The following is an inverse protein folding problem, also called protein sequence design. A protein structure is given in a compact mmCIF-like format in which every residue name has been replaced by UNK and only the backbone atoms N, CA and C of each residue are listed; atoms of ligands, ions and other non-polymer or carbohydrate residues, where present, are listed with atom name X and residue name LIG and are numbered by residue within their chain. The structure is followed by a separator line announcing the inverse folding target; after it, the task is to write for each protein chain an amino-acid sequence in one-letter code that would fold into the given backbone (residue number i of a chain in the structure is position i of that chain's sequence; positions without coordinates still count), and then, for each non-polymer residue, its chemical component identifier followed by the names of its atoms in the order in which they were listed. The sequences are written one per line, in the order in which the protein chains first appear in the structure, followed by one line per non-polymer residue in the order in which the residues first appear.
data_IF_293978832700
#
_entry.id   IF_293978832700
#
_cell.length_a   1.000
_cell.length_b   1.000
_cell.length_c   1.000
_cell.angle_alpha   90.00
_cell.angle_beta   90.00
_cell.angle_gamma   90.00
#
_symmetry.space_group_name_H-M   'P 1'
#
loop_
_entity.id
_entity.type
_entity.pdbx_description
1 polymer ?
#
# COMPACT_ATOMS: atom_id res chain seq x y z
N UNK A 1 22.52 10.50 44.30
CA UNK A 1 22.99 10.71 42.60
C UNK A 1 21.61 10.10 41.82
N UNK A 2 20.72 11.30 41.44
CA UNK A 2 19.40 11.09 40.90
C UNK A 2 19.41 11.05 39.06
N UNK A 3 19.24 9.57 38.57
CA UNK A 3 19.26 9.63 37.31
C UNK A 3 18.12 10.85 36.22
N UNK A 4 18.36 10.98 35.91
CA UNK A 4 16.98 12.28 35.50
C UNK A 4 16.45 10.88 34.26
N UNK A 5 15.08 11.15 33.79
CA UNK A 5 14.04 9.78 33.18
C UNK A 5 14.69 9.71 31.85
N UNK A 6 14.67 9.07 30.90
CA UNK A 6 14.61 9.33 29.48
C UNK A 6 13.78 10.36 28.88
N UNK A 7 14.68 11.38 28.18
CA UNK A 7 13.58 12.61 27.67
C UNK A 7 13.28 11.78 26.58
N UNK A 8 12.13 11.05 26.31
CA UNK A 8 11.50 10.74 25.00
C UNK A 8 11.13 11.71 24.47
N UNK A 9 12.08 11.89 23.52
CA UNK A 9 11.47 12.91 22.37
C UNK A 9 10.19 12.47 22.08
N UNK A 10 9.08 13.28 22.00
CA UNK A 10 7.72 13.36 21.49
C UNK A 10 8.09 12.93 20.15
N UNK A 11 8.19 11.86 19.72
CA UNK A 11 8.17 11.37 17.90
C UNK A 11 6.49 12.08 18.52
N UNK A 12 6.15 13.02 17.57
CA UNK A 12 4.85 13.55 17.24
C UNK A 12 4.69 12.64 16.31
N UNK A 13 4.14 11.20 16.28
CA UNK A 13 3.25 10.44 15.64
C UNK A 13 2.12 11.52 15.82
N UNK A 14 2.10 12.33 14.63
CA UNK A 14 0.88 13.34 13.81
C UNK A 14 0.09 11.51 13.54
N UNK A 15 -1.03 11.58 14.38
CA UNK A 15 -1.66 10.48 14.15
C UNK A 15 -2.54 11.08 12.78
N UNK A 16 -1.52 10.80 11.44
CA UNK A 16 -1.89 11.17 10.02
C UNK A 16 -2.62 10.07 9.66
N UNK A 17 -3.81 9.83 10.20
CA UNK A 17 -5.00 8.67 9.14
C UNK A 17 -4.13 8.49 7.99
N UNK A 18 -2.68 7.11 8.21
CA UNK A 18 -2.32 6.34 7.20
C UNK A 18 -3.95 5.82 6.76
N UNK A 19 -4.43 6.10 6.02
CA UNK A 19 -5.65 5.78 5.01
C UNK A 19 -4.83 4.57 4.14
N UNK A 20 -4.82 2.88 4.73
CA UNK A 20 -3.71 2.21 4.06
C UNK A 20 -4.20 2.44 2.51
N UNK A 21 -3.34 2.96 1.84
CA UNK A 21 -3.76 3.26 0.41
C UNK A 21 -3.93 1.63 0.16
N UNK A 22 -5.39 1.07 -0.42
CA UNK A 22 -5.76 -0.11 -0.74
C UNK A 22 -4.61 -0.41 -1.74
N UNK A 23 -3.68 -0.94 -1.61
CA UNK A 23 -2.50 -1.13 -2.81
C UNK A 23 -1.52 0.02 -2.87
N UNK A 24 -1.27 0.26 -2.27
CA UNK A 24 0.16 1.37 -2.43
C UNK A 24 0.98 0.61 -3.99
N UNK A 25 1.37 -0.59 -3.92
CA UNK A 25 1.68 -1.08 -4.99
C UNK A 25 0.32 -2.12 -5.92
N UNK A 26 0.04 -1.20 -6.70
CA UNK A 26 -1.12 -1.75 -7.54
C UNK A 26 -0.61 -2.93 -8.42
N UNK A 27 0.71 -3.28 -8.58
CA UNK A 27 1.58 -4.32 -9.59
C UNK A 27 1.27 -5.24 -8.61
N UNK A 28 1.70 -4.83 -7.04
CA UNK A 28 1.38 -6.19 -6.25
C UNK A 28 -0.01 -7.11 -6.19
N UNK A 29 -0.62 -5.83 -6.14
CA UNK A 29 -2.67 -6.43 -6.02
C UNK A 29 -2.52 -6.87 -7.50
N UNK A 30 -2.32 -6.60 -8.30
CA UNK A 30 -2.69 -7.40 -9.57
C UNK A 30 -1.97 -8.82 -9.98
N UNK A 31 -1.06 -8.61 -8.81
CA UNK A 31 -0.55 -10.08 -8.94
C UNK A 31 -1.55 -10.98 -7.94
N UNK A 32 -1.78 -10.55 -7.05
CA UNK A 32 -2.58 -11.50 -6.07
C UNK A 32 -4.06 -11.72 -6.84
N UNK A 33 -4.57 -11.09 -7.70
CA UNK A 33 -5.72 -10.73 -8.13
C UNK A 33 -5.59 -12.03 -9.19
N UNK A 34 -5.13 -12.03 -9.69
CA UNK A 34 -4.94 -12.51 -11.29
C UNK A 34 -3.76 -13.72 -10.78
N UNK A 35 -3.09 -13.78 -10.15
CA UNK A 35 -2.24 -15.20 -9.92
C UNK A 35 -1.12 -15.14 -10.71
N UNK A 36 -0.69 -13.83 -11.26
CA UNK A 36 0.27 -13.62 -12.27
C UNK A 36 1.94 -13.56 -11.61
N UNK A 37 2.77 -13.67 -12.42
CA UNK A 37 4.44 -12.87 -12.20
C UNK A 37 3.96 -10.99 -12.12
N UNK A 38 4.96 -10.57 -11.64
CA UNK A 38 5.27 -8.97 -11.70
C UNK A 38 5.27 -8.50 -12.88
N UNK A 39 6.50 -8.87 -14.08
CA UNK A 39 6.19 -8.24 -15.38
C UNK A 39 4.73 -8.50 -16.12
N UNK A 40 4.45 -9.46 -15.84
CA UNK A 40 3.35 -9.90 -16.39
C UNK A 40 1.74 -8.99 -15.54
N UNK A 41 1.96 -8.68 -14.40
CA UNK A 41 0.99 -7.91 -13.83
C UNK A 41 1.02 -6.30 -14.42
N UNK A 42 2.65 -5.97 -14.37
CA UNK A 42 3.03 -4.52 -15.04
C UNK A 42 2.56 -3.97 -15.97
N UNK A 43 2.55 -5.05 -17.28
CA UNK A 43 2.35 -5.00 -18.49
C UNK A 43 1.25 -4.66 -18.93
N UNK A 44 -0.01 -5.52 -18.11
CA UNK A 44 -1.34 -5.69 -17.85
C UNK A 44 -1.79 -4.45 -17.79
N UNK A 45 -1.28 -3.26 -16.14
CA UNK A 45 -1.60 -2.63 -15.76
C UNK A 45 -1.21 -0.99 -16.46
N UNK A 46 0.24 -1.40 -17.60
CA UNK A 46 0.43 -0.44 -18.33
C UNK A 46 -0.71 -0.01 -19.58
N UNK A 47 -1.13 -1.54 -19.79
CA UNK A 47 -2.49 -2.20 -21.00
C UNK A 47 -3.41 -1.49 -20.62
N UNK A 48 -3.99 -1.64 -19.39
CA UNK A 48 -5.91 -1.42 -18.73
C UNK A 48 -5.53 0.15 -18.82
N UNK A 49 -4.46 0.85 -18.20
CA UNK A 49 -4.82 1.68 -17.16
C UNK A 49 -4.81 1.51 -15.84
N UNK A 50 -4.36 2.32 -14.55
CA UNK A 50 -4.14 2.55 -13.73
C UNK A 50 -5.56 2.29 -12.99
N UNK A 51 -5.93 3.35 -13.41
CA UNK A 51 -7.94 3.34 -13.16
C UNK A 51 -8.56 2.00 -13.08
N UNK A 52 -8.54 1.52 -14.03
CA UNK A 52 -8.98 0.12 -14.50
C UNK A 52 -8.86 -0.78 -13.75
N UNK A 53 -7.47 -1.00 -13.52
CA UNK A 53 -6.51 -2.09 -12.83
C UNK A 53 -7.18 -1.85 -11.19
N UNK A 54 -6.93 -0.62 -10.69
CA UNK A 54 -7.48 -0.54 -9.42
C UNK A 54 -8.73 -0.80 -8.99
N UNK A 55 -9.65 -0.64 -10.17
CA UNK A 55 -11.12 -0.78 -9.76
C UNK A 55 -11.64 -2.37 -9.80
N UNK A 56 -10.58 -3.47 -10.90
CA UNK A 56 -10.38 -4.59 -10.84
C UNK A 56 -10.08 -5.34 -9.69
N UNK A 57 -8.82 -4.80 -8.93
CA UNK A 57 -8.26 -4.92 -7.76
C UNK A 57 -9.52 -4.73 -6.34
N UNK A 58 -9.90 -3.69 -6.54
CA UNK A 58 -11.21 -3.45 -5.90
C UNK A 58 -12.44 -4.36 -5.66
N UNK A 59 -12.20 -4.63 -6.81
CA UNK A 59 -13.59 -5.89 -6.65
C UNK A 59 -13.43 -7.11 -6.63
N UNK A 60 -12.06 -7.42 -6.33
CA UNK A 60 -12.12 -8.59 -5.90
C UNK A 60 -12.45 -8.95 -4.08
N UNK A 61 -12.53 -7.32 -3.46
CA UNK A 61 -12.87 -7.61 -1.75
C UNK A 61 -13.88 -7.36 -1.78
N UNK A 62 -14.95 -7.05 -2.39
CA UNK A 62 -16.12 -6.53 -2.35
C UNK A 62 -16.64 -7.81 -1.86
#
# INVERSE_FOLDING_TARGET
MTVPPPNVDDIDVTDEDVDPRPHADLVAATMEVRSCSRPDAADWVERVGPEYAERVVRARWL
#
